data_IF_260828168150
#
_entry.id   IF_260828168150
#
_cell.length_a   1.000
_cell.length_b   1.000
_cell.length_c   1.000
_cell.angle_alpha   90.00
_cell.angle_beta   90.00
_cell.angle_gamma   90.00
#
_symmetry.space_group_name_H-M   'P 1'
#
loop_
_entity.id
_entity.type
_entity.pdbx_description
1 polymer ?
#
# COMPACT_ATOMS: atom_id res chain seq x y z
N UNK A 1 5.41 -25.69 -1.76
CA UNK A 1 4.66 -24.74 -0.71
C UNK A 1 3.59 -23.90 -1.40
N UNK A 2 2.28 -23.49 -0.87
CA UNK A 2 1.60 -22.68 -1.48
C UNK A 2 1.83 -21.20 -1.98
N UNK A 3 1.71 -20.48 -2.64
CA UNK A 3 2.36 -19.07 -2.91
C UNK A 3 2.28 -18.55 -1.51
N UNK A 4 0.91 -18.57 -0.73
CA UNK A 4 0.62 -17.97 0.68
C UNK A 4 2.00 -18.41 1.92
N UNK A 5 2.29 -19.45 1.56
CA UNK A 5 3.14 -19.87 2.52
C UNK A 5 4.38 -19.54 2.21
N UNK A 6 4.72 -19.03 0.54
CA UNK A 6 5.52 -18.97 0.13
C UNK A 6 6.26 -17.69 0.79
N UNK A 7 5.18 -17.01 0.82
CA UNK A 7 4.69 -14.87 0.95
C UNK A 7 5.18 -15.16 2.47
N UNK A 8 4.49 -15.88 3.07
CA UNK A 8 4.41 -15.56 4.64
C UNK A 8 6.06 -16.08 5.05
N UNK A 9 6.62 -16.68 4.89
CA UNK A 9 8.01 -17.20 4.77
C UNK A 9 8.73 -16.02 4.20
N UNK A 10 8.72 -15.65 3.08
CA UNK A 10 9.43 -14.26 2.90
C UNK A 10 9.62 -13.26 3.67
N UNK A 11 8.07 -12.86 3.99
CA UNK A 11 7.92 -11.46 5.00
C UNK A 11 8.40 -11.84 6.60
N UNK A 12 8.13 -13.06 6.96
CA UNK A 12 9.09 -13.67 8.22
C UNK A 12 10.66 -13.31 8.34
N UNK A 13 11.33 -13.79 7.33
CA UNK A 13 12.29 -13.43 7.13
C UNK A 13 12.73 -12.40 6.86
N UNK A 14 11.92 -11.08 6.18
CA UNK A 14 12.70 -9.89 6.23
C UNK A 14 12.79 -9.64 7.58
N UNK A 15 11.99 -9.73 8.65
CA UNK A 15 11.33 -9.18 9.57
C UNK A 15 12.68 -9.81 10.58
N UNK A 16 12.68 -11.02 10.44
CA UNK A 16 13.63 -11.75 11.07
C UNK A 16 15.17 -11.36 11.16
N UNK A 17 15.59 -10.00 10.52
CA UNK A 17 16.76 -9.14 10.22
C UNK A 17 16.84 -8.29 11.31
N UNK A 18 15.31 -7.92 11.66
CA UNK A 18 15.14 -6.87 12.44
C UNK A 18 15.81 -5.69 11.79
N UNK A 19 15.45 -4.97 10.37
CA UNK A 19 15.88 -4.30 9.19
C UNK A 19 15.04 -2.58 10.45
N UNK A 20 16.43 -1.41 10.54
CA UNK A 20 15.01 -0.07 10.47
C UNK A 20 13.97 0.09 9.44
N UNK A 21 14.54 0.07 8.33
CA UNK A 21 12.98 -0.23 7.25
C UNK A 21 13.02 -1.23 6.47
N UNK A 22 12.10 -1.25 6.43
CA UNK A 22 11.92 -2.51 5.37
C UNK A 22 10.92 -2.15 3.93
N UNK A 23 11.48 -2.47 2.76
CA UNK A 23 10.71 -2.14 1.81
C UNK A 23 10.45 -3.33 0.84
N UNK A 24 8.57 -3.26 0.81
CA UNK A 24 7.92 -4.54 0.37
C UNK A 24 7.55 -4.15 -1.05
N UNK A 25 7.87 -4.95 -2.26
CA UNK A 25 7.54 -4.44 -3.85
C UNK A 25 6.09 -5.69 -4.06
N UNK A 26 5.02 -4.81 -3.96
CA UNK A 26 3.71 -5.98 -4.41
C UNK A 26 3.89 -7.04 -3.40
N UNK A 27 4.11 -7.07 -2.46
CA UNK A 27 4.29 -8.55 -2.00
C UNK A 27 2.75 -9.52 -1.97
N UNK A 28 1.83 -8.68 -2.04
CA UNK A 28 0.65 -9.68 -2.25
C UNK A 28 -0.09 -9.85 -3.72
N UNK A 29 0.32 -9.57 -4.80
CA UNK A 29 0.16 -9.40 -6.04
C UNK A 29 -0.43 -10.60 -6.45
N UNK A 30 0.51 -11.63 -6.43
CA UNK A 30 0.38 -12.74 -6.80
C UNK A 30 -0.49 -13.94 -5.84
N UNK A 31 -1.78 -13.27 -5.25
CA UNK A 31 -1.91 -13.99 -4.62
C UNK A 31 -3.46 -14.08 -4.35
N UNK A 32 -4.48 -14.95 -4.38
CA UNK A 32 -5.89 -14.71 -4.28
C UNK A 32 -6.22 -14.19 -2.92
N UNK A 33 -7.83 -13.92 -2.77
CA UNK A 33 -7.74 -12.72 -2.14
C UNK A 33 -8.16 -13.64 -1.03
N UNK A 34 -8.75 -14.28 -1.00
CA UNK A 34 -8.64 -15.06 0.65
C UNK A 34 -7.21 -15.10 1.32
N UNK A 35 -6.27 -15.52 0.93
CA UNK A 35 -5.15 -15.93 0.97
C UNK A 35 -4.33 -14.51 1.57
N UNK A 36 -4.84 -13.66 0.59
CA UNK A 36 -4.14 -12.07 0.41
C UNK A 36 -4.62 -11.32 1.85
N UNK A 37 -6.06 -11.31 1.71
CA UNK A 37 -6.78 -11.43 3.38
C UNK A 37 -5.95 -11.18 4.84
N UNK A 38 -5.61 -12.94 4.61
CA UNK A 38 -5.23 -13.48 6.07
C UNK A 38 -3.64 -12.63 6.27
N UNK A 39 -3.00 -12.86 4.92
CA UNK A 39 -1.46 -12.05 5.05
C UNK A 39 -0.98 -11.15 5.38
N UNK A 40 -2.43 -10.66 4.91
CA UNK A 40 -2.33 -8.43 5.45
C UNK A 40 -1.92 -8.69 6.96
N UNK A 41 -2.87 -9.59 7.24
CA UNK A 41 -3.63 -9.23 8.49
C UNK A 41 -2.27 -9.70 9.50
N UNK A 42 -1.69 -10.73 9.22
CA UNK A 42 -0.07 -11.21 9.78
C UNK A 42 0.19 -10.17 9.71
N UNK A 43 0.86 -9.37 8.51
CA UNK A 43 2.00 -8.60 8.22
C UNK A 43 1.58 -7.25 9.44
N UNK A 44 0.04 -6.65 9.55
CA UNK A 44 -0.32 -5.63 10.42
C UNK A 44 0.35 -5.90 11.26
N UNK A 45 0.04 -7.34 12.66
CA UNK A 45 0.37 -7.37 13.71
C UNK A 45 1.82 -7.26 13.63
N UNK A 46 3.07 -8.07 12.92
CA UNK A 46 4.24 -7.61 13.22
C UNK A 46 4.36 -6.58 12.67
N UNK A 47 3.85 -5.92 12.02
CA UNK A 47 4.10 -4.08 12.15
C UNK A 47 3.81 -3.61 13.35
N UNK A 48 3.12 -4.12 14.13
CA UNK A 48 2.78 -3.11 15.28
C UNK A 48 3.54 -3.87 16.72
N UNK A 49 4.26 -5.39 16.41
CA UNK A 49 4.85 -5.45 17.54
C UNK A 49 6.53 -4.90 17.58
N UNK A 50 6.88 -4.70 16.48
CA UNK A 50 8.17 -4.31 15.81
C UNK A 50 8.15 -3.35 15.73
N UNK A 51 7.02 -2.01 15.33
CA UNK A 51 7.34 -0.80 15.30
C UNK A 51 8.09 -0.13 14.23
N UNK A 52 8.79 -1.29 13.27
CA UNK A 52 9.70 -0.98 11.84
C UNK A 52 9.09 -0.38 11.57
N UNK A 53 9.50 0.44 10.50
CA UNK A 53 9.08 1.25 9.32
C UNK A 53 8.76 0.71 8.39
N UNK A 54 7.72 0.46 7.36
CA UNK A 54 7.87 -0.26 6.12
C UNK A 54 7.07 0.60 5.03
N UNK A 55 7.99 0.15 4.02
CA UNK A 55 7.45 1.14 2.82
C UNK A 55 7.04 0.23 1.68
N UNK A 56 5.70 0.17 1.36
CA UNK A 56 4.91 -0.70 0.48
C UNK A 56 4.83 -0.46 -0.78
N UNK A 57 5.02 -0.80 -2.32
CA UNK A 57 4.68 -0.58 -3.43
C UNK A 57 3.66 -1.00 -3.59
N UNK A 58 2.04 -1.04 -4.10
CA UNK A 58 1.16 -1.27 -4.43
C UNK A 58 0.09 -0.92 -5.63
N UNK A 59 -0.67 -1.46 -6.39
CA UNK A 59 -1.24 -0.97 -6.99
C UNK A 59 -3.04 -0.61 -6.70
N UNK A 60 -3.30 -1.57 -5.45
CA UNK A 60 -4.83 -1.77 -5.00
C UNK A 60 -4.64 -1.00 -3.96
N UNK A 61 -5.29 0.09 -4.27
CA UNK A 61 -5.97 1.16 -3.49
C UNK A 61 -6.44 0.61 -1.90
N UNK A 62 -6.96 0.00 -2.16
CA UNK A 62 -7.90 -0.50 -0.57
C UNK A 62 -6.77 -1.07 -0.01
N UNK A 63 -5.83 -1.82 -0.61
CA UNK A 63 -4.57 -1.82 0.35
C UNK A 63 -4.28 -1.21 0.80
N UNK A 64 -3.58 -0.16 -0.32
CA UNK A 64 -3.32 1.14 0.39
C UNK A 64 -3.91 1.62 2.14
N UNK A 65 -5.01 1.71 1.73
CA UNK A 65 -5.91 2.56 2.68
C UNK A 65 -5.85 1.27 3.70
N UNK A 66 -6.00 0.37 3.74
CA UNK A 66 -6.36 -0.77 4.97
C UNK A 66 -4.49 -0.64 5.43
N UNK A 67 -3.67 -0.72 4.96
CA UNK A 67 -2.58 -0.99 5.81
C UNK A 67 -1.78 0.00 6.22
N UNK A 68 -1.41 1.01 5.47
CA UNK A 68 -0.72 1.93 5.36
C UNK A 68 -1.37 3.60 6.39
N UNK A 69 -0.37 4.44 7.27
CA UNK A 69 -0.55 5.37 7.97
C UNK A 69 -0.46 6.41 6.72
N UNK A 70 0.60 6.45 5.86
CA UNK A 70 0.79 7.40 5.21
C UNK A 70 0.76 6.56 3.46
N UNK A 71 0.25 7.15 2.56
CA UNK A 71 0.18 6.76 1.05
C UNK A 71 0.82 7.97 0.31
N UNK A 72 1.51 7.40 -0.59
CA UNK A 72 2.69 8.59 -1.28
C UNK A 72 1.90 7.98 -2.53
N UNK A 73 1.44 9.21 -3.41
CA UNK A 73 1.17 9.07 -4.88
C UNK A 73 2.37 9.26 -5.64
N UNK A 74 2.69 8.49 -6.73
CA UNK A 74 3.43 8.79 -7.55
C UNK A 74 3.22 8.84 -8.55
N UNK A 75 4.03 10.10 -9.43
CA UNK A 75 3.64 10.62 -11.17
C UNK A 75 4.69 9.85 -11.81
N UNK A 76 4.39 9.05 -12.70
CA UNK A 76 5.87 8.80 -13.77
C UNK A 76 6.19 10.00 -14.55
N UNK A 77 6.97 9.33 -15.06
CA UNK A 77 7.45 10.40 -16.13
C UNK A 77 6.91 10.75 -17.08
N UNK A 78 6.85 12.27 -17.91
CA UNK A 78 5.66 12.20 -18.39
C UNK A 78 7.00 13.06 -20.11
N UNK A 79 6.65 13.18 -21.29
CA UNK A 79 7.13 14.65 -22.28
C UNK A 79 6.41 15.30 -22.67
N UNK A 80 6.35 16.48 -22.01
CA UNK A 80 5.33 17.95 -22.32
C UNK A 80 6.30 18.67 -22.98
N UNK A 81 5.88 19.07 -24.57
CA UNK A 81 6.35 19.83 -25.37
C UNK A 81 7.69 20.09 -25.41
N UNK A 82 8.23 18.67 -25.74
CA UNK A 82 9.53 18.61 -25.85
C UNK A 82 10.45 18.43 -25.14
N UNK A 83 9.97 18.59 -23.63
CA UNK A 83 10.36 18.69 -22.54
C UNK A 83 10.00 16.92 -21.80
N UNK A 84 11.15 16.35 -21.19
CA UNK A 84 11.07 14.91 -20.17
C UNK A 84 11.01 15.95 -18.82
N UNK A 85 9.63 15.34 -18.05
CA UNK A 85 9.28 15.88 -16.68
C UNK A 85 9.47 14.20 -15.87
N UNK A 86 10.55 14.21 -14.76
CA UNK A 86 10.62 13.47 -14.30
C UNK A 86 9.97 12.99 -13.47
N UNK A 87 9.37 11.56 -12.97
CA UNK A 87 8.45 10.81 -12.16
C UNK A 87 9.14 11.46 -10.93
N UNK A 88 7.99 11.17 -9.89
CA UNK A 88 8.64 11.14 -8.38
C UNK A 88 7.35 11.29 -7.48
N UNK A 89 7.64 11.74 -6.48
CA UNK A 89 6.46 12.59 -5.36
C UNK A 89 5.35 13.13 -5.78
N UNK A 90 4.57 13.10 -5.84
CA UNK A 90 3.06 13.61 -6.63
C UNK A 90 2.68 14.73 -5.16
N UNK A 91 2.36 13.88 -4.45
CA UNK A 91 1.44 14.20 -3.04
C UNK A 91 1.75 12.94 -1.94
N UNK A 92 1.54 13.38 -0.64
CA UNK A 92 1.83 12.82 0.26
C UNK A 92 -0.01 12.39 1.19
N UNK A 93 -0.86 11.49 1.06
CA UNK A 93 -1.52 11.34 2.01
C UNK A 93 -1.75 10.84 3.51
N UNK A 94 -1.82 11.67 4.46
CA UNK A 94 -2.18 11.34 5.45
C UNK A 94 -3.69 10.15 5.69
N UNK A 95 -3.71 9.34 5.85
CA UNK A 95 -4.84 8.40 6.13
C UNK A 95 -5.65 8.81 7.61
N UNK A 96 -6.53 9.25 7.23
CA UNK A 96 -7.28 9.86 8.52
C UNK A 96 -8.40 9.00 9.15
N UNK A 97 -8.05 7.38 8.70
CA UNK A 97 -8.98 6.52 9.56
C UNK A 97 -8.55 6.20 10.71
N UNK A 98 -8.85 5.73 11.29
CA UNK A 98 -8.18 5.11 12.60
C UNK A 98 -7.27 3.45 12.92
N UNK A 99 -6.24 3.82 13.06
CA UNK A 99 -5.15 3.13 12.96
C UNK A 99 -5.39 1.45 13.60
N UNK A 100 -6.91 1.32 14.36
CA UNK A 100 -7.20 0.06 14.72
C UNK A 100 -8.21 -0.28 13.43
N UNK A 101 -8.04 0.20 12.45
CA UNK A 101 -8.91 -0.15 11.66
C UNK A 101 -9.21 -1.81 10.99
N UNK A 102 -10.12 -2.25 10.29
CA UNK A 102 -9.99 -3.37 10.22
C UNK A 102 -11.08 -3.61 8.96
N UNK A 103 -10.78 -5.06 7.94
CA UNK A 103 -11.04 -5.05 6.48
C UNK A 103 -12.30 -5.02 6.35
N UNK A 104 -12.85 -5.43 7.73
CA UNK A 104 -14.61 -5.97 7.54
C UNK A 104 -15.21 -4.21 7.98
N UNK A 105 -14.45 -3.45 8.87
CA UNK A 105 -15.02 -1.84 9.25
C UNK A 105 -14.87 -0.76 8.00
N UNK A 106 -14.08 -1.43 6.94
CA UNK A 106 -13.29 0.05 6.17
C UNK A 106 -14.38 0.37 5.33
N UNK A 107 -15.36 -0.44 4.93
CA UNK A 107 -16.34 0.68 3.98
C UNK A 107 -17.43 1.03 4.80
N UNK A 108 -17.26 1.15 5.79
CA UNK A 108 -18.01 1.67 7.26
C UNK A 108 -17.52 2.89 7.96
N UNK A 109 -16.13 3.02 7.84
CA UNK A 109 -15.64 3.88 8.72
C UNK A 109 -15.49 5.54 7.64
N UNK A 110 -15.91 6.75 8.25
CA UNK A 110 -16.46 7.62 7.60
C UNK A 110 -15.52 8.69 6.80
N UNK A 111 -14.19 8.34 6.74
CA UNK A 111 -13.66 8.88 5.99
C UNK A 111 -13.08 8.25 4.50
N UNK A 112 -13.21 6.33 4.79
CA UNK A 112 -13.37 5.61 4.07
C UNK A 112 -13.36 6.41 2.26
N UNK A 113 -14.54 6.58 1.74
CA UNK A 113 -14.66 6.70 0.44
C UNK A 113 -13.97 8.12 -0.10
N UNK A 114 -14.08 9.51 1.26
CA UNK A 114 -12.93 10.68 1.10
C UNK A 114 -11.82 10.11 0.15
N UNK A 115 -11.29 9.43 0.68
CA UNK A 115 -9.90 9.15 0.39
C UNK A 115 -9.86 8.57 -0.56
N UNK A 116 -10.43 7.54 -0.54
CA UNK A 116 -10.65 6.81 -1.82
C UNK A 116 -11.00 7.24 -2.61
N UNK A 117 -11.77 7.93 -3.02
CA UNK A 117 -11.82 8.73 -4.03
C UNK A 117 -11.09 9.88 -4.48
N UNK A 118 -10.42 10.31 -3.33
CA UNK A 118 -9.45 11.47 -3.63
C UNK A 118 -8.09 10.98 -4.77
N UNK A 119 -7.55 9.27 -4.22
CA UNK A 119 -6.94 8.22 -4.62
C UNK A 119 -6.74 8.04 -6.17
N UNK A 120 -8.54 7.37 -6.47
CA UNK A 120 -8.88 7.08 -7.78
C UNK A 120 -8.87 8.43 -8.63
N UNK A 121 -9.08 9.81 -7.89
CA UNK A 121 -9.17 10.49 -8.60
C UNK A 121 -7.72 11.16 -9.65
N UNK A 122 -6.58 10.99 -8.53
CA UNK A 122 -5.39 11.01 -8.96
C UNK A 122 -5.02 10.43 -9.89
N UNK A 123 -5.72 9.28 -9.46
CA UNK A 123 -5.30 8.10 -10.47
C UNK A 123 -5.35 7.90 -12.25
N UNK A 124 -6.69 8.07 -12.02
CA UNK A 124 -8.15 8.98 -13.18
C UNK A 124 -7.25 9.82 -14.22
N UNK A 125 -6.70 10.66 -13.56
CA UNK A 125 -6.40 12.21 -13.93
C UNK A 125 -4.69 11.99 -14.39
N UNK A 126 -3.51 11.17 -13.85
CA UNK A 126 -2.45 11.09 -14.77
C UNK A 126 -2.97 9.99 -15.26
N UNK A 127 -3.25 8.87 -15.80
CA UNK A 127 -3.82 8.04 -17.02
C UNK A 127 -4.01 8.94 -18.02
N UNK A 128 -5.45 9.77 -18.03
CA UNK A 128 -5.52 10.45 -19.02
C UNK A 128 -4.62 11.45 -19.33
N UNK A 129 -3.35 11.88 -18.59
CA UNK A 129 -2.74 12.95 -19.07
C UNK A 129 -1.53 12.51 -20.08
N UNK A 130 -1.32 11.09 -20.36
CA UNK A 130 -0.74 10.29 -21.49
C UNK A 130 -1.36 10.17 -22.79
#
# INVERSE_FOLDING_TARGET
LSGGMKQRVGIARAFAIQPKMLLLDEPFGALDALTRGTIQDELMGIVRQTQQTVFMITHDVDEAILLSDRILLMSNGNESNGHYVPGGLAEVVVNPLPRDRTRAQLHHLPSYYEVRNHIVDFLVSRAKAH
#
